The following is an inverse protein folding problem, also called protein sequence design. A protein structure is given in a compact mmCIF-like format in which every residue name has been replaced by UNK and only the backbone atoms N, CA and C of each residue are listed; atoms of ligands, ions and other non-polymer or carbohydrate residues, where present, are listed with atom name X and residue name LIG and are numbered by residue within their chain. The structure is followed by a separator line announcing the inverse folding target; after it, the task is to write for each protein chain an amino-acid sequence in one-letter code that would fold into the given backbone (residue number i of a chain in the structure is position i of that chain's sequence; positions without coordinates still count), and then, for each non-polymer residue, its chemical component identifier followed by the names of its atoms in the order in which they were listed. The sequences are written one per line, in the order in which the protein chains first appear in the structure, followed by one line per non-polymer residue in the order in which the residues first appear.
data_IF_271084232461
#
_entry.id   IF_271084232461
#
_cell.length_a   1.000
_cell.length_b   1.000
_cell.length_c   1.000
_cell.angle_alpha   90.00
_cell.angle_beta   90.00
_cell.angle_gamma   90.00
#
_symmetry.space_group_name_H-M   'P 1'
#
loop_
_entity.id
_entity.type
_entity.pdbx_description
1 polymer ?
#
# COMPACT_ATOMS: atom_id res chain seq x y z
N UNK A 1 4.03 -14.99 23.86
CA UNK A 1 4.49 -13.99 23.44
C UNK A 1 3.23 -12.85 23.90
N UNK A 2 3.65 -11.93 24.65
CA UNK A 2 2.05 -11.16 24.91
C UNK A 2 1.94 -10.53 24.00
N UNK A 3 0.43 -10.52 23.48
CA UNK A 3 -0.39 -9.40 22.53
C UNK A 3 -0.35 -8.11 23.22
N UNK A 4 0.82 -7.14 22.98
CA UNK A 4 0.80 -5.91 22.89
C UNK A 4 0.31 -5.41 21.98
N UNK A 5 -1.23 -4.90 22.64
CA UNK A 5 -2.07 -3.67 21.93
C UNK A 5 -1.56 -2.62 21.55
N UNK A 6 -1.15 -2.17 20.57
CA UNK A 6 -1.24 -1.10 19.98
C UNK A 6 -2.20 -0.05 20.15
N UNK A 7 -2.54 1.16 20.90
CA UNK A 7 -3.40 2.14 21.05
C UNK A 7 -2.78 3.24 20.36
N UNK A 8 -3.90 4.12 19.57
CA UNK A 8 -3.85 5.16 19.00
C UNK A 8 -5.13 5.83 19.70
N UNK A 9 -4.52 6.87 20.60
CA UNK A 9 -5.37 7.99 20.96
C UNK A 9 -6.86 7.11 21.71
N UNK A 10 -6.62 6.47 22.56
CA UNK A 10 -7.74 5.33 23.13
C UNK A 10 -7.90 4.22 22.03
N UNK A 11 -7.36 3.96 20.40
CA UNK A 11 -8.30 2.94 20.05
C UNK A 11 -7.16 2.14 19.69
N UNK A 12 -7.81 0.64 19.83
CA UNK A 12 -7.22 -0.38 19.73
C UNK A 12 -6.87 -0.99 18.35
N UNK A 13 -5.57 -0.56 18.02
CA UNK A 13 -5.52 -1.62 16.78
C UNK A 13 -5.45 -2.65 17.02
N UNK A 14 -5.47 -3.65 16.11
CA UNK A 14 -5.99 -4.90 16.43
C UNK A 14 -5.07 -5.50 15.59
N UNK A 15 -4.43 -6.77 16.12
CA UNK A 15 -3.14 -7.52 15.46
C UNK A 15 -3.96 -8.12 14.55
N UNK A 16 -3.45 -8.13 13.13
CA UNK A 16 -4.68 -9.09 12.01
C UNK A 16 -4.47 -10.42 12.12
N UNK A 17 -3.29 -11.14 12.78
CA UNK A 17 -2.60 -12.66 12.65
C UNK A 17 -3.62 -13.18 12.70
N UNK A 18 -4.60 -13.86 13.54
CA UNK A 18 -5.43 -14.49 14.05
C UNK A 18 -6.73 -14.74 13.04
N UNK A 19 -7.35 -13.24 12.78
CA UNK A 19 -8.09 -12.88 11.57
C UNK A 19 -7.75 -12.55 10.40
N UNK A 20 -6.51 -12.28 9.81
CA UNK A 20 -5.83 -12.13 8.78
C UNK A 20 -6.56 -13.64 7.94
N UNK A 21 -5.76 -14.70 8.31
CA UNK A 21 -6.15 -15.55 7.88
C UNK A 21 -7.28 -16.46 6.93
N UNK A 22 -8.40 -16.19 8.14
CA UNK A 22 -10.50 -15.97 8.13
C UNK A 22 -10.54 -14.38 6.68
N UNK A 23 -10.32 -13.74 7.32
CA UNK A 23 -10.47 -12.37 6.16
C UNK A 23 -9.73 -12.84 4.75
N UNK A 24 -8.53 -13.26 4.80
CA UNK A 24 -8.01 -13.43 3.76
C UNK A 24 -8.71 -14.30 2.74
N UNK A 25 -9.07 -15.40 3.50
CA UNK A 25 -9.31 -16.73 2.92
C UNK A 25 -11.21 -16.38 2.24
N UNK A 26 -11.86 -15.58 3.17
CA UNK A 26 -13.19 -15.15 3.02
C UNK A 26 -13.30 -13.67 1.80
N UNK A 27 -11.89 -13.29 2.06
CA UNK A 27 -11.87 -11.69 1.28
C UNK A 27 -11.78 -12.07 -0.66
N UNK A 28 -10.21 -12.60 -0.16
CA UNK A 28 -9.42 -12.84 -1.06
C UNK A 28 -10.27 -13.88 -2.05
N UNK A 29 -11.32 -15.10 -2.13
CA UNK A 29 -11.57 -15.64 -3.06
C UNK A 29 -12.47 -15.20 -3.87
N UNK A 30 -13.57 -14.27 -3.26
CA UNK A 30 -14.54 -13.30 -3.96
C UNK A 30 -14.32 -12.20 -4.89
N UNK A 31 -12.95 -11.80 -4.18
CA UNK A 31 -12.45 -10.79 -5.13
C UNK A 31 -11.49 -11.24 -6.43
N UNK A 32 -10.86 -12.45 -6.10
CA UNK A 32 -10.10 -13.12 -6.90
C UNK A 32 -11.17 -13.30 -8.15
N UNK A 33 -12.17 -14.05 -7.74
CA UNK A 33 -13.03 -14.38 -8.57
C UNK A 33 -13.80 -13.40 -9.50
N UNK A 34 -14.44 -12.55 -9.05
CA UNK A 34 -15.15 -11.32 -9.18
C UNK A 34 -14.52 -10.46 -10.11
N UNK A 35 -13.47 -10.04 -9.56
CA UNK A 35 -12.39 -8.92 -10.28
C UNK A 35 -11.31 -9.57 -11.31
N UNK A 36 -11.36 -11.14 -11.12
CA UNK A 36 -10.02 -11.26 -12.12
C UNK A 36 -9.13 -11.12 -11.76
N UNK A 37 -8.81 -10.79 -10.67
CA UNK A 37 -7.38 -10.39 -9.96
C UNK A 37 -5.99 -10.43 -10.87
N UNK A 38 -5.22 -9.95 -10.98
CA UNK A 38 -3.53 -10.34 -11.82
C UNK A 38 -2.91 -9.69 -10.50
N UNK A 39 -2.05 -10.32 -10.19
CA UNK A 39 -0.68 -9.68 -9.07
C UNK A 39 0.90 -9.95 -10.15
N UNK A 40 1.45 -8.94 -10.03
CA UNK A 40 2.75 -9.32 -10.96
C UNK A 40 3.63 -8.61 -9.84
N UNK A 41 4.81 -9.30 -9.61
CA UNK A 41 6.17 -8.71 -8.60
C UNK A 41 5.77 -8.81 -7.93
N UNK A 42 4.60 -9.53 -7.13
CA UNK A 42 4.80 -9.62 -5.33
C UNK A 42 5.90 -10.30 -4.84
N UNK A 43 6.81 -10.96 -5.58
CA UNK A 43 8.16 -11.64 -4.94
C UNK A 43 8.90 -10.65 -3.91
N UNK A 44 8.88 -9.34 -4.78
CA UNK A 44 10.16 -8.34 -4.65
C UNK A 44 9.43 -7.82 -3.43
N UNK A 45 8.09 -7.90 -2.81
CA UNK A 45 7.91 -7.94 -1.35
C UNK A 45 8.98 -8.78 -0.28
N UNK A 46 9.43 -8.16 0.64
CA UNK A 46 10.42 -8.95 1.33
C UNK A 46 9.24 -9.94 2.95
N UNK A 47 9.68 -11.14 2.67
CA UNK A 47 9.09 -12.30 3.65
C UNK A 47 8.75 -11.89 4.61
N UNK A 48 9.71 -10.91 5.38
CA UNK A 48 10.39 -11.02 6.54
C UNK A 48 10.33 -9.28 7.16
N UNK A 49 10.81 -8.67 8.05
CA UNK A 49 11.26 -7.22 8.28
C UNK A 49 10.34 -6.17 7.95
N UNK A 50 10.78 -4.97 8.23
CA UNK A 50 9.24 -3.74 7.95
C UNK A 50 9.49 -3.69 6.18
N UNK A 51 8.32 -3.08 6.14
CA UNK A 51 8.00 -2.52 4.47
C UNK A 51 7.09 -1.68 4.60
N UNK A 52 7.22 -0.18 3.83
CA UNK A 52 5.82 0.87 3.53
C UNK A 52 5.73 0.07 2.27
N UNK A 53 4.34 -0.20 1.93
CA UNK A 53 3.97 -0.21 0.71
C UNK A 53 3.48 0.91 0.08
N UNK A 54 3.69 1.86 -0.84
CA UNK A 54 3.26 2.97 -1.29
C UNK A 54 2.59 2.70 -2.34
N UNK A 55 1.23 3.04 -2.71
CA UNK A 55 0.26 2.92 -3.43
C UNK A 55 -0.40 3.91 -3.66
N UNK A 56 -1.13 3.79 -5.32
CA UNK A 56 -1.95 4.74 -5.85
C UNK A 56 -3.26 4.43 -4.71
N UNK A 57 -4.65 5.39 -4.81
CA UNK A 57 -5.77 5.39 -4.46
C UNK A 57 -6.94 5.36 -5.16
N UNK A 58 -7.58 4.77 -5.70
CA UNK A 58 -8.91 4.99 -6.73
C UNK A 58 -10.20 4.41 -6.32
N UNK A 59 -9.81 3.45 -5.26
CA UNK A 59 -11.23 3.13 -4.57
C UNK A 59 -11.47 2.58 -3.34
N UNK A 60 -12.09 2.44 -2.32
CA UNK A 60 -12.46 1.84 -1.38
C UNK A 60 -12.19 0.31 -1.37
N UNK A 61 -12.23 0.01 -2.73
CA UNK A 61 -11.73 -1.61 -2.78
C UNK A 61 -10.07 -1.75 -2.74
N UNK A 62 -9.53 -0.53 -2.89
CA UNK A 62 -7.67 -1.09 -3.22
C UNK A 62 -7.43 -1.44 -1.90
N UNK A 63 -8.23 -1.62 -0.25
CA UNK A 63 -7.63 -2.05 0.69
C UNK A 63 -7.24 -3.64 0.26
N UNK A 64 -9.15 -4.02 -0.30
CA UNK A 64 -8.98 -5.34 0.02
C UNK A 64 -8.14 -6.41 -1.19
N UNK A 65 -8.00 -5.23 -2.39
CA UNK A 65 -7.39 -6.24 -3.07
C UNK A 65 -5.88 -6.06 -3.38
N UNK A 66 -5.53 -4.86 -2.64
CA UNK A 66 -3.96 -4.43 -1.91
C UNK A 66 -4.05 -5.96 -0.64
N UNK A 67 -4.70 -6.45 -0.11
CA UNK A 67 -4.61 -7.02 1.05
C UNK A 67 -4.84 -8.66 0.45
N UNK A 68 -5.79 -8.94 -0.78
CA UNK A 68 -5.57 -10.03 -1.51
C UNK A 68 -4.30 -10.44 -2.31
N UNK A 69 -3.59 -9.56 -2.76
CA UNK A 69 -2.55 -9.25 -3.59
C UNK A 69 -1.36 -9.89 -2.51
N UNK A 70 -1.52 -9.53 -1.39
CA UNK A 70 -0.12 -9.76 -0.48
C UNK A 70 -0.44 -11.30 0.43
N UNK A 71 1.17 -11.71 0.52
CA UNK A 71 1.21 -12.67 1.46
C UNK A 71 1.22 -12.40 2.82
N UNK A 72 1.36 -11.15 3.69
CA UNK A 72 1.44 -10.81 4.73
C UNK A 72 0.58 -10.13 4.92
N UNK A 73 0.22 -9.75 6.75
CA UNK A 73 -0.97 -8.51 7.28
C UNK A 73 -0.46 -7.34 6.66
N UNK A 74 -1.26 -6.13 6.22
CA UNK A 74 -1.01 -5.03 6.12
C UNK A 74 -1.77 -4.16 7.25
N UNK A 75 -1.19 -3.36 7.72
CA UNK A 75 -1.25 -2.42 8.45
C UNK A 75 -1.52 -0.89 7.50
N UNK A 76 -2.80 -0.34 7.45
CA UNK A 76 -3.41 0.68 6.97
C UNK A 76 -3.42 1.67 7.67
N UNK A 77 -2.91 3.40 7.32
CA UNK A 77 -3.73 4.49 7.76
C UNK A 77 -4.93 4.78 7.51
N UNK A 78 -5.86 5.08 7.86
CA UNK A 78 -7.13 5.22 7.13
C UNK A 78 -7.59 6.64 7.50
N UNK A 79 -8.61 7.15 6.76
CA UNK A 79 -9.37 8.68 7.46
C UNK A 79 -10.06 8.25 8.45
N UNK A 80 -10.02 8.98 9.45
CA UNK A 80 -10.47 9.01 11.14
C UNK A 80 -12.15 9.32 11.33
N UNK A 81 -13.19 9.85 10.05
CA UNK A 81 -13.97 9.56 9.55
C UNK A 81 -14.84 8.74 9.44
N UNK A 82 -13.60 7.77 8.82
CA UNK A 82 -13.96 6.47 8.44
C UNK A 82 -14.28 5.66 9.84
N UNK A 83 -13.93 5.60 10.82
CA UNK A 83 -14.14 4.68 12.21
C UNK A 83 -15.51 5.68 13.17
N UNK A 84 -16.37 6.56 12.05
CA UNK A 84 -17.51 7.17 13.08
C UNK A 84 -18.49 6.37 12.63
N UNK A 85 -18.70 5.40 12.10
CA UNK A 85 -19.52 4.34 11.12
C UNK A 85 -19.77 2.71 11.98
N UNK A 86 -19.74 2.27 12.64
CA UNK A 86 -19.35 1.80 13.41
C UNK A 86 -19.50 0.20 12.41
N UNK A 87 -20.22 0.10 11.39
CA UNK A 87 -20.04 -1.12 10.52
C UNK A 87 -18.87 -0.77 9.83
N UNK A 88 -18.26 -0.04 9.55
CA UNK A 88 -17.31 0.82 8.58
C UNK A 88 -16.05 0.42 9.59
N UNK A 89 -16.09 0.99 10.60
CA UNK A 89 -14.86 0.55 11.44
C UNK A 89 -14.69 -0.83 11.74
N UNK A 90 -15.97 -1.50 12.07
CA UNK A 90 -15.47 -3.15 12.37
C UNK A 90 -15.06 -3.66 11.49
N UNK A 91 -14.97 -3.40 10.01
CA UNK A 91 -14.65 -3.79 8.74
C UNK A 91 -13.39 -3.75 8.47
N UNK A 92 -12.93 -1.98 8.43
CA UNK A 92 -11.28 -1.80 8.33
C UNK A 92 -10.61 -2.05 9.27
N UNK A 93 -10.82 -2.24 10.43
CA UNK A 93 -10.24 -2.08 11.52
C UNK A 93 -9.67 -3.49 11.81
N UNK A 94 -10.89 -5.14 11.32
CA UNK A 94 -10.39 -6.32 11.13
C UNK A 94 -9.45 -6.28 10.02
N UNK A 95 -9.46 -5.43 9.01
CA UNK A 95 -8.56 -5.66 8.00
C UNK A 95 -6.92 -4.55 8.06
N UNK A 96 -6.84 -4.28 9.23
CA UNK A 96 -5.70 -4.02 9.90
C UNK A 96 -5.48 -1.86 9.67
N UNK A 97 -6.67 -1.65 9.66
CA UNK A 97 -6.69 -0.10 9.79
C UNK A 97 -6.41 0.59 10.87
N UNK A 98 -6.42 1.59 10.79
CA UNK A 98 -5.71 2.35 12.03
C UNK A 98 -6.21 4.25 11.43
N UNK A 99 -7.02 4.75 12.59
CA UNK A 99 -6.93 6.28 12.15
C UNK A 99 -5.87 6.81 11.77
N UNK A 100 -6.13 8.14 10.92
CA UNK A 100 -5.34 9.33 10.93
C UNK A 100 -6.15 10.44 10.79
N UNK A 101 -5.77 11.55 11.81
CA UNK A 101 -6.11 12.93 11.03
C UNK A 101 -5.55 13.43 9.85
N UNK A 102 -5.84 13.54 8.36
CA UNK A 102 -5.48 14.12 7.38
C UNK A 102 -5.45 15.83 7.35
N UNK A 103 -4.77 16.53 6.43
CA UNK A 103 -4.51 17.64 6.57
C UNK A 103 -3.65 18.46 7.51
N UNK A 104 -3.23 17.76 8.73
CA UNK A 104 -2.03 18.19 9.75
C UNK A 104 -0.98 17.28 10.26
N UNK A 105 -0.02 17.56 11.33
CA UNK A 105 0.42 16.34 11.23
C UNK A 105 0.30 15.36 12.65
N UNK A 106 -0.44 14.38 12.64
CA UNK A 106 -1.10 13.38 13.82
C UNK A 106 0.13 12.63 14.48
N UNK A 107 0.73 13.39 15.10
CA UNK A 107 1.47 12.88 15.77
C UNK A 107 1.35 11.04 16.25
N UNK A 108 0.58 10.90 16.98
CA UNK A 108 -0.13 9.84 17.39
C UNK A 108 -0.01 8.50 15.84
N UNK A 109 -0.74 8.66 14.95
CA UNK A 109 -0.64 8.16 13.57
C UNK A 109 0.89 8.04 13.44
N UNK A 110 2.21 8.95 13.34
CA UNK A 110 3.17 8.67 12.98
C UNK A 110 3.44 7.68 14.01
N UNK A 111 3.46 7.62 15.44
CA UNK A 111 3.62 7.01 16.00
C UNK A 111 3.57 5.41 16.44
N UNK A 112 2.13 5.21 15.98
CA UNK A 112 2.00 3.95 15.23
C UNK A 112 2.40 3.20 14.21
N UNK A 113 2.43 4.60 13.04
CA UNK A 113 3.14 3.71 11.81
C UNK A 113 4.77 3.21 12.29
N UNK A 114 5.01 4.30 13.15
CA UNK A 114 6.73 3.34 13.90
C UNK A 114 6.45 2.28 14.71
N UNK A 115 5.67 1.70 15.35
CA UNK A 115 5.54 0.81 16.01
C UNK A 115 5.07 -0.43 15.12
N UNK A 116 4.48 -0.53 13.96
CA UNK A 116 4.07 -1.38 13.08
C UNK A 116 5.32 -1.77 12.53
N UNK A 117 6.14 -0.65 12.47
CA UNK A 117 7.56 -1.16 11.15
C UNK A 117 8.51 -1.44 12.27
N UNK A 118 8.23 -1.11 13.44
CA UNK A 118 9.55 -1.44 14.34
C UNK A 118 9.28 -3.37 14.84
N UNK A 119 7.52 -3.75 14.83
CA UNK A 119 7.43 -4.74 14.58
C UNK A 119 8.28 -5.94 13.92
N UNK A 120 8.19 -4.92 12.35
CA UNK A 120 8.62 -5.86 11.18
C UNK A 120 7.75 -5.99 10.15
N UNK A 121 6.41 -5.63 10.60
CA UNK A 121 5.01 -5.46 9.91
C UNK A 121 5.06 -4.39 8.85
N UNK A 122 3.98 -4.76 7.99
CA UNK A 122 3.72 -3.81 6.85
C UNK A 122 2.60 -2.67 7.03
N UNK A 123 3.40 -1.74 7.01
CA UNK A 123 2.59 -0.31 6.11
C UNK A 123 1.88 -0.23 5.25
N UNK A 124 0.66 0.29 4.92
CA UNK A 124 -0.13 0.70 3.39
C UNK A 124 -0.15 1.75 3.82
N UNK A 125 0.87 2.82 2.88
CA UNK A 125 0.17 4.17 2.80
C UNK A 125 -0.20 4.55 1.53
N UNK A 126 -1.61 4.86 1.02
CA UNK A 126 -1.75 5.59 -0.27
C UNK A 126 -1.58 6.93 -0.36
N UNK A 127 -0.38 7.27 -1.56
CA UNK A 127 0.43 8.45 -1.50
C UNK A 127 -0.43 9.58 -1.75
N UNK A 128 -1.78 9.44 -2.96
CA UNK A 128 -2.58 10.69 -3.13
C UNK A 128 -2.83 11.43 -2.12
N UNK A 129 -3.59 10.75 -0.67
CA UNK A 129 -3.64 11.41 0.83
C UNK A 129 -5.62 11.56 0.58
N UNK A 130 -5.81 11.23 -0.92
CA UNK A 130 -7.38 11.50 -1.26
C UNK A 130 -7.21 10.30 -2.87
N UNK A 131 -8.92 9.94 -2.70
CA UNK A 131 -8.61 9.04 -3.93
C UNK A 131 -8.66 9.89 -5.20
N UNK A 132 -8.36 9.54 -6.18
CA UNK A 132 -8.32 10.15 -7.56
C UNK A 132 -8.71 8.98 -8.53
N UNK A 133 -10.56 9.25 -8.96
CA UNK A 133 -10.57 8.17 -10.21
C UNK A 133 -10.11 8.27 -11.70
N UNK A 134 -9.23 8.18 -11.45
CA UNK A 134 -8.20 8.61 -12.76
C UNK A 134 -7.06 7.70 -12.61
N UNK A 135 -6.95 6.65 -13.51
CA UNK A 135 -5.77 6.10 -13.96
C UNK A 135 -4.10 6.60 -13.44
N UNK A 136 -4.42 8.22 -13.78
CA UNK A 136 -3.10 9.23 -13.31
C UNK A 136 -2.51 8.52 -12.14
N UNK A 137 -1.28 8.34 -11.94
CA UNK A 137 -0.57 8.95 -10.53
C UNK A 137 -0.02 10.11 -9.69
N UNK A 138 -1.13 10.65 -9.01
CA UNK A 138 -0.67 11.78 -8.55
C UNK A 138 0.28 12.32 -8.54
N UNK A 139 0.50 13.52 -7.49
CA UNK A 139 1.92 13.98 -6.30
C UNK A 139 2.07 13.03 -5.55
N UNK A 140 3.13 12.50 -5.27
CA UNK A 140 3.48 11.75 -4.41
C UNK A 140 3.86 12.50 -3.04
N UNK A 141 2.93 12.34 -2.27
CA UNK A 141 3.79 13.29 -0.76
C UNK A 141 5.00 12.73 0.03
N UNK A 142 5.71 13.18 0.92
CA UNK A 142 7.23 12.85 1.24
C UNK A 142 6.42 12.18 2.16
N UNK A 143 5.28 11.95 2.86
CA UNK A 143 4.77 11.05 4.20
C UNK A 143 5.54 10.04 4.04
N UNK A 144 5.29 9.01 3.18
CA UNK A 144 6.02 7.31 2.58
C UNK A 144 7.29 7.54 2.96
N UNK A 145 7.63 8.25 2.09
CA UNK A 145 9.30 8.20 2.40
C UNK A 145 9.99 8.77 3.27
N UNK A 146 9.14 9.70 4.24
CA UNK A 146 9.37 10.35 5.47
C UNK A 146 9.63 8.79 6.81
N UNK A 147 8.05 8.31 6.53
CA UNK A 147 8.01 7.52 7.75
C UNK A 147 9.07 6.08 7.42
N UNK A 148 9.64 5.84 6.13
CA UNK A 148 10.13 4.66 5.73
C UNK A 148 11.49 5.34 6.08
N UNK A 149 12.29 6.20 5.70
CA UNK A 149 13.29 6.66 6.26
C UNK A 149 13.61 6.97 7.54
N UNK A 150 12.92 7.03 8.36
CA UNK A 150 12.95 7.20 9.84
C UNK A 150 13.35 5.42 10.73
N UNK A 151 12.10 4.54 9.88
CA UNK A 151 12.17 3.59 10.41
C UNK A 151 13.27 2.42 9.72
N UNK A 152 14.05 3.14 8.99
CA UNK A 152 15.26 2.11 7.59
C UNK A 152 14.26 0.68 7.66
N UNK A 153 12.69 1.38 6.74
CA UNK A 153 12.44 0.34 5.98
C UNK A 153 12.17 0.75 4.45
N UNK A 154 12.66 -0.52 3.47
CA UNK A 154 12.29 -0.24 2.00
C UNK A 154 10.96 0.10 2.32
N UNK A 155 10.67 1.27 1.23
CA UNK A 155 9.47 1.44 0.45
C UNK A 155 9.49 0.65 -0.81
N UNK A 156 8.23 -0.45 -1.15
CA UNK A 156 7.71 -1.12 -2.43
C UNK A 156 6.80 -0.30 -3.07
N UNK A 157 6.85 0.40 -3.81
CA UNK A 157 5.68 1.35 -4.60
C UNK A 157 4.88 0.17 -5.31
N UNK A 158 3.23 0.22 -5.29
CA UNK A 158 2.50 -0.58 -5.33
C UNK A 158 1.48 -0.05 -6.73
N UNK A 159 1.27 -0.17 -7.69
CA UNK A 159 0.06 0.21 -8.54
C UNK A 159 -1.04 -0.86 -8.83
N UNK A 160 -2.20 -0.09 -8.02
CA UNK A 160 -3.32 -0.81 -8.19
C UNK A 160 -4.50 -0.27 -9.80
N UNK A 161 -4.76 -0.85 -10.50
CA UNK A 161 -5.82 -0.69 -11.98
C UNK A 161 -6.86 -1.55 -11.80
N UNK A 162 -8.11 -0.45 -12.23
CA UNK A 162 -9.52 -1.17 -12.40
C UNK A 162 -10.03 -1.21 -10.88
N UNK A 163 -9.90 -0.74 -10.08
CA UNK A 163 -10.56 -0.25 -8.89
C UNK A 163 -12.21 0.15 -8.80
N UNK A 164 -11.72 1.56 -9.60
CA UNK A 164 -13.01 2.72 -9.44
C UNK A 164 -13.71 2.11 -10.29
N UNK A 165 -13.79 0.92 -11.26
CA UNK A 165 -15.02 0.54 -12.33
C UNK A 165 -15.55 -0.28 -11.28
N UNK A 166 -14.86 -1.35 -10.71
CA UNK A 166 -15.54 -2.69 -9.72
C UNK A 166 -17.05 -2.34 -9.30
N UNK A 167 -17.23 -1.30 -9.23
CA UNK A 167 -18.58 -0.90 -7.98
C UNK A 167 -19.55 -1.06 -9.77
N UNK A 168 -19.30 -0.42 -10.61
CA UNK A 168 -20.26 0.16 -11.47
C UNK A 168 -20.22 -1.42 -12.64
N UNK A 169 -19.55 -1.64 -12.77
CA UNK A 169 -19.22 -3.00 -13.59
C UNK A 169 -18.21 -4.25 -13.22
N UNK A 170 -19.00 -5.62 -12.42
CA UNK A 170 -19.20 -6.31 -11.66
C UNK A 170 -17.91 -7.09 -12.65
N UNK A 171 -16.94 -8.24 -12.41
CA UNK A 171 -16.22 -8.94 -13.59
C UNK A 171 -15.03 -7.53 -13.70
N UNK A 172 -14.97 -6.39 -13.87
CA UNK A 172 -14.11 -5.90 -14.27
C UNK A 172 -12.70 -6.48 -14.16
N UNK A 173 -11.46 -6.40 -14.89
CA UNK A 173 -10.44 -6.68 -14.61
C UNK A 173 -9.77 -5.95 -13.54
N UNK A 174 -8.81 -6.44 -13.00
CA UNK A 174 -8.50 -5.72 -11.59
C UNK A 174 -6.73 -6.03 -11.55
N UNK A 175 -5.77 -5.43 -11.26
CA UNK A 175 -4.62 -5.56 -11.25
C UNK A 175 -3.69 -4.96 -9.89
N UNK A 176 -2.80 -5.61 -9.47
CA UNK A 176 -1.55 -5.44 -8.77
C UNK A 176 -0.57 -5.15 -8.67
N UNK A 177 0.13 -4.58 -9.04
CA UNK A 177 2.09 -4.43 -9.46
C UNK A 177 3.10 -4.03 -8.32
N UNK A 178 3.71 -4.60 -8.15
CA UNK A 178 4.64 -4.60 -7.22
C UNK A 178 5.85 -3.80 -7.61
N UNK A 179 6.41 -2.86 -7.69
CA UNK A 179 7.88 -2.21 -7.63
C UNK A 179 8.90 -2.90 -7.16
N UNK A 180 10.08 -2.52 -7.19
CA UNK A 180 11.38 -3.11 -6.26
C UNK A 180 11.57 -2.11 -5.03
N UNK A 181 12.02 -3.00 -4.22
CA UNK A 181 11.93 -1.74 -2.38
C UNK A 181 12.98 -1.16 -3.03
N UNK A 182 12.82 0.43 -2.33
CA UNK A 182 13.45 1.46 -2.42
C UNK A 182 14.03 1.81 -0.95
N UNK A 183 15.22 1.96 -0.88
CA UNK A 183 15.83 2.76 0.46
C UNK A 183 15.84 3.88 0.66
N UNK A 184 15.07 4.59 1.08
CA UNK A 184 15.24 5.89 1.16
C UNK A 184 16.71 6.64 2.27
N UNK A 185 17.42 7.44 1.42
CA UNK A 185 18.56 7.29 2.31
C UNK A 185 18.70 8.78 2.24
N UNK A 186 19.32 9.11 3.32
CA UNK A 186 19.27 10.41 4.45
C UNK A 186 18.11 11.12 5.14
N UNK A 187 18.29 11.73 5.91
CA UNK A 187 17.25 12.35 6.85
C UNK A 187 16.50 14.36 6.37
N UNK A 188 15.40 14.53 6.78
CA UNK A 188 15.19 15.84 6.70
C UNK A 188 14.39 16.18 5.39
N UNK A 189 13.77 17.35 4.94
CA UNK A 189 12.56 17.58 4.12
C UNK A 189 13.49 17.14 2.32
N UNK A 190 14.95 17.68 2.03
CA UNK A 190 15.26 17.28 0.89
C UNK A 190 15.27 15.78 0.56
N UNK A 191 15.77 15.18 1.65
CA UNK A 191 15.56 13.20 1.29
C UNK A 191 14.66 12.68 0.88
N UNK A 192 13.76 13.54 2.05
CA UNK A 192 12.07 13.20 1.74
C UNK A 192 10.99 12.95 0.39
N UNK A 193 12.06 14.37 0.36
CA UNK A 193 11.16 14.38 -1.03
C UNK A 193 12.16 14.26 -2.40
N UNK A 194 13.02 13.72 -2.35
CA UNK A 194 13.44 12.59 -3.62
C UNK A 194 13.37 11.34 -3.33
N UNK A 195 13.34 11.06 -2.25
CA UNK A 195 12.42 10.13 -1.97
C UNK A 195 10.93 9.61 -2.50
N UNK A 196 10.47 10.43 -2.49
CA UNK A 196 8.89 10.99 -3.34
C UNK A 196 9.00 10.28 -4.50
N UNK A 197 10.16 11.80 -5.35
CA UNK A 197 10.05 11.39 -6.27
C UNK A 197 10.48 10.32 -7.40
N UNK A 198 11.57 9.77 -6.47
CA UNK A 198 11.49 8.05 -6.87
C UNK A 198 10.64 7.08 -6.98
N UNK A 199 10.09 7.09 -5.76
CA UNK A 199 8.27 6.60 -5.41
C UNK A 199 7.26 7.23 -6.38
N UNK A 200 7.42 8.06 -7.37
CA UNK A 200 6.28 8.57 -7.90
C UNK A 200 7.08 7.99 -9.78
N UNK A 201 8.24 8.03 -9.78
CA UNK A 201 9.20 7.42 -10.93
C UNK A 201 8.83 6.42 -10.73
N UNK A 202 8.52 5.22 -10.05
CA UNK A 202 8.47 3.80 -9.75
C UNK A 202 6.94 3.88 -10.40
N UNK A 203 5.85 4.13 -9.50
CA UNK A 203 4.80 3.99 -10.10
C UNK A 203 4.12 4.79 -11.09
N UNK A 204 4.53 5.67 -12.28
CA UNK A 204 4.36 5.55 -13.39
C UNK A 204 4.79 4.63 -14.54
N UNK A 205 6.14 4.19 -14.10
CA UNK A 205 6.16 2.82 -14.78
C UNK A 205 5.80 1.43 -14.67
N UNK A 206 5.48 1.51 -12.91
CA UNK A 206 4.45 0.40 -12.96
C UNK A 206 3.10 1.07 -13.92
N UNK A 207 2.29 1.79 -13.85
CA UNK A 207 1.32 2.18 -14.36
C UNK A 207 1.24 1.73 -16.17
N UNK A 208 2.28 2.51 -17.13
CA UNK A 208 2.48 2.03 -18.09
C UNK A 208 2.50 0.63 -18.40
N UNK A 209 3.87 -0.47 -17.19
CA UNK A 209 3.51 -1.78 -17.48
C UNK A 209 2.39 -2.55 -17.27
N UNK A 210 1.31 -2.22 -16.59
CA UNK A 210 0.21 -2.32 -16.38
C UNK A 210 -1.05 -2.60 -17.44
N UNK A 211 -1.01 -0.84 -18.02
CA UNK A 211 -1.92 -1.09 -19.06
C UNK A 211 -1.20 -1.56 -20.33
N UNK A 212 0.18 -1.80 -20.77
CA UNK A 212 0.43 -2.64 -21.58
C UNK A 212 0.17 -4.02 -21.80
N UNK A 213 0.49 -4.30 -19.89
CA UNK A 213 0.18 -6.31 -19.70
C UNK A 213 -2.10 -6.24 -20.04
N UNK A 214 -2.63 -4.98 -19.88
CA UNK A 214 -3.70 -5.38 -19.67
C UNK A 214 -3.76 -5.65 -21.86
N UNK A 215 -3.48 -4.17 -22.19
CA UNK A 215 -3.42 -4.46 -23.98
C UNK A 215 -3.18 -5.78 -24.12
N UNK A 216 -2.18 -6.40 -23.83
CA UNK A 216 -1.28 -7.96 -24.25
C UNK A 216 -2.17 -8.95 -23.73
N UNK A 217 -3.43 -8.65 -22.82
CA UNK A 217 -4.26 -9.80 -22.70
C UNK A 217 -4.34 -10.50 -21.43
N UNK A 218 -3.54 -9.64 -20.68
CA UNK A 218 -3.07 -9.99 -19.03
C UNK A 218 -2.44 -11.15 -18.75
N UNK A 219 -1.09 -11.00 -19.35
CA UNK A 219 -0.09 -12.70 -19.04
C UNK A 219 -0.31 -12.87 -17.68
N UNK A 220 -0.45 -14.06 -16.81
CA UNK A 220 -0.15 -14.53 -15.81
C UNK A 220 0.86 -14.34 -15.04
N UNK A 221 2.10 -14.50 -15.87
CA UNK A 221 3.28 -14.11 -15.76
C UNK A 221 4.18 -13.19 -16.42
N UNK A 222 3.45 -11.96 -15.66
CA UNK A 222 4.45 -10.88 -16.55
C UNK A 222 5.35 -10.32 -15.29
N UNK A 223 6.64 -10.49 -15.49
CA UNK A 223 7.53 -9.50 -14.81
C UNK A 223 7.48 -7.98 -15.19
N UNK A 224 7.99 -7.35 -14.35
CA UNK A 224 7.67 -5.64 -14.28
C UNK A 224 9.04 -4.77 -14.31
N UNK A 225 9.39 -4.54 -15.49
CA UNK A 225 10.42 -4.13 -16.06
C UNK A 225 11.70 -3.55 -15.03
N UNK A 226 12.89 -3.59 -15.14
CA UNK A 226 13.69 -3.04 -13.54
C UNK A 226 13.18 -1.58 -14.17
N UNK A 227 14.17 -0.86 -13.03
CA UNK A 227 14.68 0.38 -13.50
C UNK A 227 15.18 0.18 -14.28
N UNK A 228 16.44 1.27 -15.14
CA UNK A 228 17.47 1.24 -15.60
C UNK A 228 18.36 2.10 -14.81
N UNK A 229 19.44 1.24 -14.38
CA UNK A 229 20.62 1.05 -13.38
C UNK A 229 20.52 3.07 -13.74
N UNK A 230 21.07 3.00 -12.50
CA UNK A 230 21.49 4.60 -11.92
C UNK A 230 22.89 4.38 -12.71
N UNK A 231 22.69 5.19 -13.72
CA UNK A 231 24.30 5.87 -14.39
C UNK A 231 25.05 6.25 -13.17
N UNK A 232 26.08 5.42 -12.12
CA UNK A 232 26.75 6.85 -11.30
C UNK A 232 27.23 7.57 -12.79
N UNK A 233 27.11 8.70 -12.15
CA UNK A 233 27.33 9.83 -12.78
C UNK A 233 28.81 10.07 -11.82
N UNK A 234 29.55 9.53 -12.72
CA UNK A 234 31.60 9.78 -12.25
C UNK A 234 31.38 10.86 -13.15
N UNK A 235 31.49 12.20 -11.99
CA UNK A 235 32.42 13.03 -12.03
C UNK A 235 32.04 14.24 -11.00
#
# INVERSE_FOLDING_TARGET
MSEREMRWDGYKVMTPERSWNVWWFLVRGPITLFSKLRVWGRERVPLTGPVVLASNHQSFYDIFVLGSAMRRPIFYMAKTELFENPIVDRIITHAGAFPVRRGEVDRGALETAKEVLARGDVLGIFIDGTRHHTDAVGEVRAGAAMIAAQAGAPVVPVYIHGTDKVVDAPRTPVSVTFGRPIMITGRGSKAYRAGAEQIGAELRRLQAFAESADRAGRPKYAIPPEAPAETDGGQ
#
